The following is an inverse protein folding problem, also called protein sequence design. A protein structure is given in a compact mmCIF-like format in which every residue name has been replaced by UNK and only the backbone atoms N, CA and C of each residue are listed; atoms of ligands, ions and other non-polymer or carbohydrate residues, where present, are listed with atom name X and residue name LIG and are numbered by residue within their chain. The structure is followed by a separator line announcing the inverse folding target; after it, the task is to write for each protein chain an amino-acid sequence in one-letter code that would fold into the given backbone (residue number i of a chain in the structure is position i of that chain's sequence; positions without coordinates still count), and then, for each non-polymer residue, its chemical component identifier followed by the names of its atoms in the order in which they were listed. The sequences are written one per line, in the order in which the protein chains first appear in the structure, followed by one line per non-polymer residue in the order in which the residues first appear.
data_IF_716860746877
#
_entry.id   IF_716860746877
#
_cell.length_a   1.000
_cell.length_b   1.000
_cell.length_c   1.000
_cell.angle_alpha   90.00
_cell.angle_beta   90.00
_cell.angle_gamma   90.00
#
_symmetry.space_group_name_H-M   'P 1'
#
loop_
_entity.id
_entity.type
_entity.pdbx_description
1 polymer ?
#
# COMPACT_ATOMS: atom_id res chain seq x y z
N UNK A 1 -41.13 -28.95 25.72
CA UNK A 1 -40.39 -27.90 25.83
C UNK A 1 -38.88 -29.21 26.05
N UNK A 2 -38.16 -29.58 25.34
CA UNK A 2 -37.09 -30.06 25.97
C UNK A 2 -36.17 -30.42 24.44
N UNK A 3 -36.01 -29.82 23.67
CA UNK A 3 -35.36 -29.44 22.49
C UNK A 3 -33.96 -28.43 22.35
N UNK A 4 -33.23 -28.29 23.96
CA UNK A 4 -32.21 -27.44 24.18
C UNK A 4 -30.95 -27.83 24.47
N UNK A 5 -31.10 -29.45 24.57
CA UNK A 5 -29.91 -29.96 24.51
C UNK A 5 -29.29 -30.81 24.10
N UNK A 6 -29.80 -31.50 23.24
CA UNK A 6 -29.01 -32.07 22.02
C UNK A 6 -27.90 -31.14 20.60
N UNK A 7 -28.05 -30.24 21.02
CA UNK A 7 -27.31 -29.34 19.82
C UNK A 7 -26.00 -28.73 20.62
N UNK A 8 -25.97 -28.45 22.29
CA UNK A 8 -24.50 -28.41 22.62
C UNK A 8 -23.75 -29.84 22.40
N UNK A 9 -24.17 -31.01 22.53
CA UNK A 9 -23.03 -32.30 22.38
C UNK A 9 -22.74 -32.72 21.04
N UNK A 10 -23.18 -32.15 19.54
CA UNK A 10 -22.66 -31.93 18.68
C UNK A 10 -21.60 -31.50 18.62
N UNK A 11 -20.77 -30.34 19.06
CA UNK A 11 -19.68 -29.34 18.78
C UNK A 11 -18.93 -29.73 19.59
N UNK A 12 -19.34 -30.55 20.48
CA UNK A 12 -18.11 -31.33 21.56
C UNK A 12 -17.32 -32.78 21.02
N UNK A 13 -17.98 -33.15 20.03
CA UNK A 13 -17.79 -34.38 20.21
C UNK A 13 -16.95 -34.31 18.44
N UNK A 14 -16.90 -33.05 18.11
CA UNK A 14 -16.08 -33.04 16.71
C UNK A 14 -14.41 -32.73 17.51
N UNK A 15 -14.72 -32.47 18.88
CA UNK A 15 -13.10 -32.07 19.65
C UNK A 15 -12.31 -32.71 19.70
N UNK A 16 -12.28 -34.08 19.53
CA UNK A 16 -11.13 -34.97 19.34
C UNK A 16 -11.15 -36.09 18.35
N UNK A 17 -11.29 -35.50 17.26
CA UNK A 17 -10.50 -35.97 15.74
C UNK A 17 -9.90 -35.40 15.36
N UNK A 18 -8.55 -35.39 15.57
CA UNK A 18 -7.62 -34.65 14.34
C UNK A 18 -7.00 -35.15 13.08
N UNK A 19 -7.11 -34.75 12.11
CA UNK A 19 -6.86 -35.30 10.84
C UNK A 19 -8.21 -35.33 10.27
N UNK A 20 -8.87 -34.21 9.42
CA UNK A 20 -8.48 -33.82 8.45
C UNK A 20 -8.58 -32.36 8.13
N UNK A 21 -8.21 -31.18 8.49
CA UNK A 21 -8.46 -29.83 7.43
C UNK A 21 -7.29 -30.74 7.05
N UNK A 22 -7.73 -31.18 5.33
CA UNK A 22 -6.67 -31.76 4.43
C UNK A 22 -5.70 -30.71 3.97
N UNK A 23 -4.38 -31.00 4.74
CA UNK A 23 -3.29 -30.69 4.15
C UNK A 23 -3.65 -31.57 2.62
N UNK A 24 -4.29 -30.58 2.09
CA UNK A 24 -4.83 -31.27 0.84
C UNK A 24 -3.53 -31.44 -0.34
N UNK A 25 -2.76 -32.16 0.08
CA UNK A 25 -1.64 -32.80 -0.91
C UNK A 25 -0.65 -31.15 -1.04
N UNK A 26 -0.90 -30.60 -0.12
CA UNK A 26 0.64 -29.26 -0.14
C UNK A 26 1.69 -30.01 -0.28
N UNK A 27 2.66 -30.61 -0.81
CA UNK A 27 3.79 -31.04 -0.58
C UNK A 27 4.17 -29.93 -0.20
N UNK A 28 5.46 -30.16 0.72
CA UNK A 28 6.38 -28.71 0.67
C UNK A 28 6.80 -27.70 0.04
N UNK A 29 6.91 -28.31 -1.01
CA UNK A 29 7.14 -27.45 -2.03
C UNK A 29 6.56 -26.25 -2.76
N UNK A 30 4.91 -26.52 -2.87
CA UNK A 30 3.70 -26.33 -3.18
C UNK A 30 3.44 -24.85 -1.47
N UNK A 31 3.49 -25.52 -0.57
CA UNK A 31 3.34 -24.53 0.15
C UNK A 31 4.27 -23.03 0.58
N UNK A 32 5.22 -23.52 -0.26
CA UNK A 32 6.72 -22.70 -0.63
C UNK A 32 6.54 -21.88 -1.70
N UNK A 33 5.44 -21.91 -2.76
CA UNK A 33 5.20 -21.26 -3.69
C UNK A 33 4.07 -20.59 -3.55
N UNK A 34 3.16 -20.92 -2.66
CA UNK A 34 1.88 -19.84 -2.86
C UNK A 34 2.36 -19.06 -1.68
N UNK A 35 3.30 -19.39 -0.99
CA UNK A 35 3.91 -18.16 0.04
C UNK A 35 4.27 -17.32 -1.00
N UNK A 36 5.28 -17.27 -1.97
CA UNK A 36 5.84 -16.76 -2.72
C UNK A 36 4.94 -16.22 -3.41
N UNK A 37 4.04 -16.44 -4.13
CA UNK A 37 3.39 -15.99 -4.85
C UNK A 37 2.48 -14.85 -4.31
N UNK A 38 2.44 -14.92 -3.30
CA UNK A 38 1.23 -13.94 -2.38
C UNK A 38 2.11 -12.82 -1.83
N UNK A 39 3.36 -13.33 -1.53
CA UNK A 39 4.03 -11.88 -1.04
C UNK A 39 4.82 -11.40 -2.16
N UNK A 40 4.85 -11.41 -3.50
CA UNK A 40 5.02 -11.16 -4.86
C UNK A 40 3.50 -10.65 -5.27
N UNK A 41 2.49 -11.25 -5.14
CA UNK A 41 1.15 -10.09 -5.44
C UNK A 41 1.04 -8.78 -4.64
N UNK A 42 1.35 -9.42 -3.27
CA UNK A 42 1.41 -7.73 -2.08
C UNK A 42 2.46 -6.78 -2.41
N UNK A 43 3.57 -7.55 -3.03
CA UNK A 43 4.66 -6.64 -3.25
C UNK A 43 4.18 -5.78 -4.43
N UNK A 44 4.14 -5.93 -5.29
CA UNK A 44 3.04 -5.58 -6.73
C UNK A 44 2.16 -4.57 -6.36
N UNK A 45 1.52 -5.05 -5.78
CA UNK A 45 0.04 -3.92 -5.03
C UNK A 45 0.54 -2.68 -4.11
N UNK A 46 1.15 -2.81 -3.17
CA UNK A 46 2.47 -1.82 -2.68
C UNK A 46 2.89 -0.65 -3.36
N UNK A 47 3.87 -1.74 -4.38
CA UNK A 47 4.07 -0.60 -5.48
C UNK A 47 3.35 0.36 -6.17
N UNK A 48 1.87 -0.13 -7.18
CA UNK A 48 0.80 0.22 -7.51
C UNK A 48 0.08 1.22 -7.45
N UNK A 49 0.25 1.07 -5.50
CA UNK A 49 -0.20 1.88 -4.72
C UNK A 49 0.55 3.21 -4.41
N UNK A 50 1.89 3.29 -4.00
CA UNK A 50 2.88 3.90 -3.87
C UNK A 50 3.03 5.13 -5.08
N UNK A 51 2.87 4.04 -6.16
CA UNK A 51 2.84 4.78 -7.48
C UNK A 51 1.77 6.17 -7.70
N UNK A 52 0.26 5.69 -7.55
CA UNK A 52 -0.98 6.54 -7.37
C UNK A 52 -0.69 7.77 -6.53
N UNK A 53 0.14 7.31 -5.48
CA UNK A 53 0.37 8.54 -4.32
C UNK A 53 1.07 9.57 -5.13
N UNK A 54 2.24 9.32 -5.59
CA UNK A 54 3.21 9.68 -6.29
C UNK A 54 2.35 10.80 -7.40
N UNK A 55 1.96 10.21 -7.94
CA UNK A 55 0.64 11.05 -9.38
C UNK A 55 -0.48 11.71 -8.69
N UNK A 56 -0.88 11.45 -7.60
CA UNK A 56 -1.86 12.33 -6.94
C UNK A 56 -0.90 13.37 -6.28
N UNK A 57 0.06 13.62 -5.60
CA UNK A 57 0.89 14.65 -4.90
C UNK A 57 1.67 15.25 -6.45
N UNK A 58 1.90 14.48 -7.72
CA UNK A 58 2.10 15.59 -8.91
C UNK A 58 1.10 16.25 -9.24
N UNK A 59 -0.25 16.00 -9.60
CA UNK A 59 -1.26 16.97 -9.53
C UNK A 59 -1.71 17.47 -9.07
N UNK A 60 -1.24 17.76 -7.48
CA UNK A 60 -1.86 18.49 -6.44
C UNK A 60 -0.46 19.57 -6.73
N UNK A 61 0.92 19.37 -6.99
CA UNK A 61 1.98 20.18 -7.12
C UNK A 61 1.51 21.17 -8.82
N UNK A 62 0.86 20.77 -9.46
CA UNK A 62 0.52 21.38 -10.62
C UNK A 62 -0.52 22.39 -10.10
N UNK A 63 -1.93 22.08 -9.50
CA UNK A 63 -2.54 22.68 -9.15
C UNK A 63 -1.91 24.10 -8.27
N UNK A 64 -0.81 23.51 -7.54
CA UNK A 64 -0.39 24.52 -6.35
C UNK A 64 0.83 25.55 -7.63
N UNK A 65 1.38 25.06 -8.69
CA UNK A 65 2.08 25.82 -9.69
C UNK A 65 3.78 25.35 -9.28
N UNK A 66 3.63 24.19 -8.36
CA UNK A 66 5.11 24.40 -7.90
C UNK A 66 5.81 22.84 -8.81
N UNK A 67 4.86 22.17 -9.79
CA UNK A 67 5.48 21.09 -10.32
C UNK A 67 6.67 21.63 -11.46
N UNK A 68 7.60 20.15 -11.74
CA UNK A 68 8.95 20.47 -11.97
C UNK A 68 9.81 21.25 -11.41
N UNK A 69 9.70 21.86 -9.81
CA UNK A 69 10.75 22.13 -8.87
C UNK A 69 10.91 21.32 -8.26
N UNK A 70 12.36 20.88 -7.52
CA UNK A 70 12.95 20.29 -7.15
C UNK A 70 12.68 20.63 -5.48
N UNK A 71 12.12 19.64 -4.90
CA UNK A 71 11.69 19.50 -3.15
C UNK A 71 13.30 19.63 -2.08
N UNK A 72 14.31 19.43 -2.79
CA UNK A 72 15.39 19.41 -1.47
C UNK A 72 15.89 20.41 -2.04
N UNK A 73 16.43 20.80 -3.42
CA UNK A 73 17.38 22.25 -3.65
C UNK A 73 16.61 23.53 -4.21
N UNK A 74 15.13 23.05 -4.78
CA UNK A 74 14.55 24.33 -5.52
C UNK A 74 14.60 24.46 -6.75
N UNK A 75 16.02 23.84 -7.62
CA UNK A 75 16.10 23.79 -8.98
C UNK A 75 15.03 23.30 -9.58
N UNK A 76 14.82 23.98 -10.66
CA UNK A 76 14.28 23.17 -11.96
C UNK A 76 14.75 21.71 -12.53
N UNK A 77 13.74 20.48 -12.50
CA UNK A 77 13.92 19.34 -12.88
C UNK A 77 13.58 19.13 -14.41
N UNK A 78 15.03 18.56 -14.59
CA UNK A 78 15.15 18.97 -16.34
C UNK A 78 13.79 17.89 -17.00
N UNK A 79 13.41 18.84 -18.35
CA UNK A 79 12.03 18.32 -18.78
C UNK A 79 12.70 16.66 -19.11
N UNK A 80 13.33 16.34 -19.95
CA UNK A 80 13.62 15.28 -20.08
C UNK A 80 13.41 13.94 -18.98
N UNK A 81 13.48 14.26 -17.92
CA UNK A 81 13.39 13.41 -16.57
C UNK A 81 12.16 13.78 -16.63
N UNK A 82 10.75 14.60 -16.37
CA UNK A 82 9.40 14.66 -16.47
C UNK A 82 9.15 13.76 -17.29
N UNK A 83 9.63 14.03 -18.49
CA UNK A 83 9.05 13.49 -19.60
C UNK A 83 8.99 11.73 -19.56
N UNK A 84 10.43 10.75 -19.28
CA UNK A 84 10.13 9.74 -18.77
C UNK A 84 9.66 9.10 -17.58
N UNK A 85 9.16 10.49 -16.66
CA UNK A 85 8.67 9.80 -15.07
C UNK A 85 8.21 11.15 -14.71
N UNK A 86 6.38 11.46 -15.06
CA UNK A 86 6.22 12.72 -14.59
C UNK A 86 6.12 13.32 -13.12
N UNK A 87 5.92 12.12 -12.45
CA UNK A 87 5.39 12.33 -11.25
C UNK A 87 6.72 12.73 -10.14
N UNK A 88 8.19 12.97 -10.99
CA UNK A 88 9.45 13.30 -10.07
C UNK A 88 9.26 14.43 -9.62
N UNK A 89 9.88 14.44 -8.22
CA UNK A 89 10.06 15.29 -7.22
C UNK A 89 11.38 15.98 -6.96
N UNK A 90 12.22 14.92 -7.39
CA UNK A 90 13.85 15.15 -7.37
C UNK A 90 14.70 15.31 -8.62
N UNK A 91 15.54 16.32 -8.87
CA UNK A 91 16.44 16.23 -9.43
C UNK A 91 17.30 14.80 -9.93
N UNK A 92 18.22 14.20 -10.59
CA UNK A 92 18.77 12.97 -10.65
C UNK A 92 19.87 13.19 -9.53
N UNK A 93 20.54 14.69 -9.17
CA UNK A 93 21.58 14.46 -8.43
C UNK A 93 20.90 14.55 -7.08
N UNK A 94 20.07 15.17 -6.69
CA UNK A 94 19.43 15.67 -5.03
C UNK A 94 18.92 13.66 -5.14
N UNK A 95 18.51 12.96 -5.75
CA UNK A 95 17.79 11.35 -5.83
C UNK A 95 19.03 10.31 -5.03
N UNK A 96 20.05 10.68 -6.23
CA UNK A 96 21.19 10.05 -5.54
C UNK A 96 21.71 10.35 -4.63
N UNK A 97 21.86 11.63 -4.03
CA UNK A 97 22.30 12.20 -2.93
C UNK A 97 21.64 11.37 -1.89
N UNK A 98 20.27 11.17 -1.61
CA UNK A 98 19.14 10.84 -0.82
C UNK A 98 19.32 9.87 -0.75
N UNK A 99 19.77 8.75 -1.56
CA UNK A 99 19.94 7.24 -1.98
C UNK A 99 21.26 6.73 -1.00
N UNK A 100 22.04 8.09 -1.42
CA UNK A 100 23.45 7.49 -0.59
C UNK A 100 23.81 7.47 0.84
N UNK A 101 23.00 8.70 1.25
CA UNK A 101 22.58 8.75 2.82
C UNK A 101 21.56 8.52 3.38
N UNK A 102 20.48 7.65 2.71
CA UNK A 102 19.39 6.69 2.98
C UNK A 102 19.19 5.30 2.30
N UNK A 103 20.10 4.48 2.34
CA UNK A 103 19.83 3.31 1.30
C UNK A 103 18.83 2.25 1.67
N UNK A 104 18.06 2.33 3.11
CA UNK A 104 16.92 1.69 3.32
C UNK A 104 15.51 3.10 3.42
N UNK A 105 15.58 3.88 2.68
CA UNK A 105 14.49 4.50 2.66
C UNK A 105 13.80 5.74 1.59
N UNK A 106 12.62 4.86 0.57
CA UNK A 106 12.27 5.59 -0.22
C UNK A 106 12.04 7.37 0.10
N UNK A 107 12.21 8.58 -0.63
CA UNK A 107 11.69 10.11 -0.50
C UNK A 107 10.31 9.76 -0.70
N UNK A 108 9.58 9.80 0.42
CA UNK A 108 8.14 10.00 0.37
C UNK A 108 7.77 11.43 0.93
N UNK A 109 6.53 11.61 -0.11
CA UNK A 109 5.57 12.98 0.62
C UNK A 109 5.53 12.90 2.26
N UNK A 110 5.42 13.68 2.88
CA UNK A 110 5.33 13.80 4.42
C UNK A 110 3.93 13.37 4.31
N UNK A 111 3.00 13.64 3.11
CA UNK A 111 1.40 13.47 2.80
C UNK A 111 1.22 12.10 2.56
N UNK A 112 2.02 10.96 2.35
CA UNK A 112 1.98 9.70 2.32
C UNK A 112 1.59 9.00 2.81
N UNK A 113 0.27 8.52 3.47
CA UNK A 113 -0.80 8.04 4.08
C UNK A 113 -0.08 6.47 3.68
N UNK A 114 0.63 5.81 4.87
CA UNK A 114 1.24 4.22 4.29
C UNK A 114 -0.39 3.73 4.61
N UNK A 115 -0.68 2.37 4.21
CA UNK A 115 -1.47 1.17 4.16
C UNK A 115 -1.82 0.95 5.59
N UNK A 116 -1.34 1.48 6.65
CA UNK A 116 -1.60 1.26 8.47
C UNK A 116 -1.36 2.44 8.90
N UNK A 117 -1.96 3.69 8.24
CA UNK A 117 -1.87 4.56 9.03
C UNK A 117 -3.48 5.07 8.74
N UNK A 118 -3.88 4.84 9.99
CA UNK A 118 -5.72 4.94 10.45
C UNK A 118 -5.92 6.21 10.28
N UNK A 119 -7.16 7.11 9.15
CA UNK A 119 -7.27 8.09 8.88
C UNK A 119 -7.64 8.75 10.37
N UNK A 120 -6.78 9.38 10.51
CA UNK A 120 -7.24 10.69 11.66
C UNK A 120 -6.94 11.89 11.24
N UNK A 121 -8.27 12.23 9.72
CA UNK A 121 -7.91 13.43 9.09
C UNK A 121 -8.79 13.64 8.46
N UNK A 122 -9.64 14.33 9.16
CA UNK A 122 -11.38 14.96 8.54
C UNK A 122 -11.72 15.90 7.27
N UNK A 123 -12.13 14.93 6.47
CA UNK A 123 -13.17 16.02 5.42
C UNK A 123 -14.53 15.88 5.25
N UNK A 124 -15.43 16.38 5.98
CA UNK A 124 -16.62 16.34 6.15
C UNK A 124 -17.23 16.97 4.46
N UNK A 125 -17.31 15.99 3.53
CA UNK A 125 -18.20 16.43 2.24
C UNK A 125 -19.80 16.74 2.94
N UNK A 126 -19.87 18.24 3.24
CA UNK A 126 -21.11 18.85 3.58
C UNK A 126 -21.91 18.95 2.06
N UNK A 127 -23.19 17.98 2.54
CA UNK A 127 -24.20 18.03 1.36
C UNK A 127 -25.61 18.53 1.78
N UNK A 128 -25.40 20.03 1.65
CA UNK A 128 -26.22 20.82 1.78
C UNK A 128 -26.99 21.09 0.82
N UNK A 129 -28.00 20.06 -0.01
CA UNK A 129 -29.00 20.43 -1.14
C UNK A 129 -29.84 21.17 -0.55
N UNK A 130 -29.80 22.59 -1.03
CA UNK A 130 -30.79 23.48 -1.36
C UNK A 130 -31.08 23.76 -2.64
N UNK A 131 -32.65 22.85 -2.53
CA UNK A 131 -33.15 23.47 -3.70
C UNK A 131 -35.10 22.96 -3.56
#
# INVERSE_FOLDING_TARGET
MDAMYGVQQETLRNGSSGGEASVSGTHLGDAGSDAYDRDFALNLLSKEQDALQEIQAALERIADGSYGICGLSGKRIPQARLEAIPFARLTVECQSKWEQENPNRKFRSSDAVGFGAAASGSSAVSLDGSA
#
